data_IF_989674353601
#
_entry.id   IF_989674353601
#
_cell.length_a   1.000
_cell.length_b   1.000
_cell.length_c   1.000
_cell.angle_alpha   90.00
_cell.angle_beta   90.00
_cell.angle_gamma   90.00
#
_symmetry.space_group_name_H-M   'P 1'
#
loop_
_entity.id
_entity.type
_entity.pdbx_description
1 polymer ?
#
# COMPACT_ATOMS: atom_id res chain seq x y z
N UNK A 1 -16.18 -8.28 -1.01
CA UNK A 1 -17.55 -8.48 -0.37
C UNK A 1 -18.00 -9.61 -1.60
N UNK A 2 -18.01 -9.56 -2.83
CA UNK A 2 -18.64 -10.40 -3.93
C UNK A 2 -17.46 -11.38 -3.94
N UNK A 3 -17.08 -11.84 -3.05
CA UNK A 3 -16.23 -12.86 -3.76
C UNK A 3 -15.47 -14.14 -2.53
N UNK A 4 -16.60 -13.82 -1.55
CA UNK A 4 -16.17 -14.56 -0.28
C UNK A 4 -15.06 -14.41 0.61
N UNK A 5 -14.86 -13.49 0.50
CA UNK A 5 -13.41 -12.33 1.73
C UNK A 5 -14.39 -11.86 2.62
N UNK A 6 -13.86 -12.21 3.95
CA UNK A 6 -14.36 -11.48 4.86
C UNK A 6 -13.36 -10.50 4.98
N UNK A 7 -14.38 -9.14 5.34
CA UNK A 7 -13.47 -7.84 5.41
C UNK A 7 -13.40 -7.34 6.81
N UNK A 8 -11.75 -7.19 7.31
CA UNK A 8 -11.47 -5.78 8.56
C UNK A 8 -11.29 -4.92 8.32
N UNK A 9 -12.06 -3.83 8.46
CA UNK A 9 -11.70 -2.10 8.21
C UNK A 9 -10.82 -1.78 9.15
N UNK A 10 -9.42 -0.93 9.03
CA UNK A 10 -9.09 -0.47 10.05
C UNK A 10 -8.70 0.92 9.41
N UNK A 11 -9.00 1.83 10.64
CA UNK A 11 -9.66 2.95 10.30
C UNK A 11 -9.27 4.09 11.51
N UNK A 12 -9.10 5.24 11.44
CA UNK A 12 -8.75 6.30 12.52
C UNK A 12 -9.93 6.63 13.07
N UNK A 13 -10.97 6.75 11.67
CA UNK A 13 -12.32 7.26 12.17
C UNK A 13 -13.54 5.86 13.02
N UNK A 14 -14.05 6.52 13.65
CA UNK A 14 -15.23 5.25 14.31
C UNK A 14 -16.28 4.59 13.01
N UNK A 15 -16.51 3.24 13.12
CA UNK A 15 -17.79 2.99 12.38
C UNK A 15 -18.43 4.06 11.60
N UNK A 16 -19.07 4.22 10.21
CA UNK A 16 -19.78 5.13 9.97
C UNK A 16 -21.63 4.27 10.68
N UNK A 17 -22.42 5.41 11.12
CA UNK A 17 -23.60 5.04 11.58
C UNK A 17 -24.84 4.60 10.61
N UNK A 18 -24.57 5.30 9.57
CA UNK A 18 -25.39 5.15 8.60
C UNK A 18 -24.95 4.83 7.13
N UNK A 19 -23.41 4.16 7.23
CA UNK A 19 -23.36 3.53 5.64
C UNK A 19 -24.39 2.36 5.61
N UNK A 20 -25.10 2.19 4.52
CA UNK A 20 -25.66 0.80 3.32
C UNK A 20 -24.88 -0.48 4.50
N UNK A 21 -25.65 -0.99 4.79
CA UNK A 21 -24.91 -2.62 5.14
C UNK A 21 -23.89 -3.82 4.66
N UNK A 22 -24.19 -3.40 3.21
CA UNK A 22 -23.43 -4.32 2.40
C UNK A 22 -22.39 -3.28 1.55
N UNK A 23 -22.11 -2.12 1.90
CA UNK A 23 -20.81 -1.29 2.03
C UNK A 23 -19.65 -1.58 2.64
N UNK A 24 -20.01 -1.73 3.97
CA UNK A 24 -19.04 -1.76 4.92
C UNK A 24 -18.22 -3.06 5.00
N UNK A 25 -17.28 -3.14 5.86
CA UNK A 25 -16.47 -4.53 6.41
C UNK A 25 -17.63 -4.95 7.05
N UNK A 26 -17.47 -6.45 7.45
CA UNK A 26 -17.83 -7.10 8.18
C UNK A 26 -17.37 -6.71 9.47
N UNK A 27 -15.90 -6.68 10.26
CA UNK A 27 -15.19 -5.79 11.34
C UNK A 27 -15.06 -4.76 10.83
N UNK A 28 -14.60 -3.95 12.19
CA UNK A 28 -14.52 -2.30 11.84
C UNK A 28 -13.22 -2.32 13.47
N UNK A 29 -12.01 -2.01 13.51
CA UNK A 29 -11.10 -1.89 14.25
C UNK A 29 -10.56 -0.49 14.50
N UNK A 30 -10.71 0.86 14.79
CA UNK A 30 -10.15 1.83 15.00
C UNK A 30 -9.20 2.14 15.88
N UNK A 31 -8.08 2.65 15.24
CA UNK A 31 -6.59 2.83 15.16
C UNK A 31 -6.11 4.24 15.12
N UNK A 32 -4.66 4.90 15.63
CA UNK A 32 -4.55 5.88 15.37
C UNK A 32 -2.96 5.83 14.69
N UNK A 33 -2.34 6.62 13.70
CA UNK A 33 -0.91 6.35 13.43
C UNK A 33 0.16 6.66 14.58
N UNK A 34 0.79 5.87 14.42
CA UNK A 34 1.98 5.99 16.17
C UNK A 34 1.64 5.17 16.70
N UNK A 35 0.53 3.87 16.84
CA UNK A 35 -0.02 3.01 17.42
C UNK A 35 -0.43 1.71 16.98
N UNK A 36 0.47 1.48 15.81
CA UNK A 36 0.50 0.68 15.02
C UNK A 36 0.61 -1.00 15.65
N UNK A 37 1.27 -1.04 16.84
CA UNK A 37 1.43 -2.11 17.55
C UNK A 37 0.23 -2.79 18.22
N UNK A 38 -1.00 -1.85 18.62
CA UNK A 38 -2.25 -2.31 18.82
C UNK A 38 -2.84 -3.42 17.81
N UNK A 39 -2.11 -2.97 16.67
CA UNK A 39 -3.42 -3.90 15.56
C UNK A 39 -2.37 -5.55 15.38
N UNK A 40 -0.86 -5.84 15.85
CA UNK A 40 -0.92 -7.44 16.61
C UNK A 40 -2.13 -8.07 16.09
N UNK A 41 -2.59 -8.16 17.17
CA UNK A 41 -3.63 -9.51 17.49
C UNK A 41 -4.42 -9.72 15.89
N UNK A 42 -5.08 -8.35 15.19
CA UNK A 42 -5.78 -8.66 13.71
C UNK A 42 -5.03 -9.11 13.02
N UNK A 43 -3.44 -8.14 12.50
CA UNK A 43 -2.88 -8.16 11.44
C UNK A 43 -2.46 -10.40 12.00
N UNK A 44 -2.18 -10.60 12.68
CA UNK A 44 -2.11 -12.12 12.78
C UNK A 44 -3.38 -12.72 12.19
N UNK A 45 -4.44 -12.76 12.08
CA UNK A 45 -5.61 -13.26 11.65
C UNK A 45 -5.90 -12.80 10.14
N UNK A 46 -4.66 -12.33 9.46
CA UNK A 46 -5.33 -11.61 8.32
C UNK A 46 -4.08 -12.41 6.85
N UNK A 47 -5.13 -13.02 5.96
CA UNK A 47 -4.06 -13.27 4.77
C UNK A 47 -4.01 -12.29 4.01
N UNK A 48 -4.56 -11.43 3.88
CA UNK A 48 -3.81 -10.10 2.82
C UNK A 48 -4.29 -8.98 3.78
N UNK A 49 -3.09 -8.15 3.84
CA UNK A 49 -2.90 -6.91 3.96
C UNK A 49 -3.01 -5.91 3.16
N UNK A 50 -4.02 -4.84 3.09
CA UNK A 50 -4.11 -4.15 2.15
C UNK A 50 -3.79 -2.54 2.63
N UNK A 51 -2.59 -1.91 2.47
CA UNK A 51 -2.07 0.00 2.83
C UNK A 51 -2.84 0.39 2.14
N UNK A 52 -3.97 1.27 2.66
CA UNK A 52 -4.43 2.35 1.50
C UNK A 52 -4.52 3.36 2.08
N UNK A 53 -4.70 3.56 3.37
CA UNK A 53 -4.77 4.73 3.79
C UNK A 53 -3.64 6.19 3.96
N UNK A 54 -4.72 7.38 4.03
CA UNK A 54 -3.47 8.17 3.68
C UNK A 54 -3.99 9.75 3.83
N UNK A 55 -3.77 10.97 3.65
CA UNK A 55 -4.40 11.88 3.95
C UNK A 55 -3.36 12.50 2.37
N UNK A 56 -4.67 13.98 1.72
CA UNK A 56 -3.85 14.47 1.15
C UNK A 56 -4.50 15.68 1.28
N UNK A 57 -2.97 16.99 1.93
CA UNK A 57 -2.90 18.15 2.44
C UNK A 57 -3.31 19.47 1.00
N UNK A 58 -3.25 18.68 0.16
CA UNK A 58 -3.63 19.54 -1.30
C UNK A 58 -2.26 20.48 -1.35
N UNK A 59 -2.31 22.15 -1.66
CA UNK A 59 -1.15 23.15 -1.85
C UNK A 59 -0.76 23.46 -0.53
N UNK A 60 -0.84 22.95 0.61
CA UNK A 60 -0.19 23.12 2.30
C UNK A 60 1.25 23.14 2.37
N UNK A 61 1.88 23.57 2.25
CA UNK A 61 3.09 23.47 2.21
C UNK A 61 3.95 23.83 3.75
N UNK A 62 3.12 24.15 4.53
CA UNK A 62 3.59 24.25 6.44
C UNK A 62 4.40 22.87 6.35
N UNK A 63 5.58 23.19 7.49
CA UNK A 63 6.41 22.16 7.85
C UNK A 63 5.81 21.21 8.80
N UNK A 64 4.97 21.62 9.20
CA UNK A 64 3.87 20.54 10.23
C UNK A 64 3.28 20.11 9.41
N UNK A 65 2.35 20.29 8.55
CA UNK A 65 1.48 19.53 7.27
C UNK A 65 2.40 18.43 6.03
N UNK A 66 3.48 19.09 5.97
CA UNK A 66 4.81 18.17 5.64
C UNK A 66 4.94 17.08 6.58
N UNK A 67 5.09 16.82 7.81
CA UNK A 67 5.53 16.38 8.88
C UNK A 67 4.27 15.21 9.13
N UNK A 68 3.09 15.45 8.90
CA UNK A 68 1.79 15.17 9.20
C UNK A 68 1.85 14.14 8.09
N UNK A 69 2.01 14.33 6.61
CA UNK A 69 1.45 13.83 5.42
C UNK A 69 2.81 12.54 5.26
N UNK A 70 4.24 12.93 6.02
CA UNK A 70 4.79 11.75 5.77
C UNK A 70 4.57 10.60 7.04
N UNK A 71 4.20 10.85 8.21
CA UNK A 71 4.44 10.28 9.19
C UNK A 71 3.12 9.41 8.92
N UNK A 72 1.57 9.83 8.05
CA UNK A 72 0.44 8.86 7.84
C UNK A 72 0.66 7.93 6.83
N UNK A 73 1.38 8.59 5.35
CA UNK A 73 1.36 8.12 4.11
C UNK A 73 2.34 6.97 4.17
N UNK A 74 3.48 7.50 4.54
CA UNK A 74 4.52 6.56 4.50
C UNK A 74 5.11 5.88 5.91
N UNK A 75 5.68 6.80 6.91
CA UNK A 75 6.22 5.96 8.48
C UNK A 75 5.19 5.21 8.72
N UNK A 76 3.91 5.61 9.03
CA UNK A 76 2.74 4.56 9.10
C UNK A 76 3.28 3.36 8.52
N UNK A 77 2.70 3.39 7.61
CA UNK A 77 2.62 2.37 6.27
C UNK A 77 3.75 1.51 6.35
N UNK A 78 5.08 2.06 6.28
CA UNK A 78 6.62 1.27 7.07
C UNK A 78 6.15 0.32 7.73
N UNK A 79 5.66 0.78 9.50
CA UNK A 79 6.13 0.24 10.46
C UNK A 79 5.09 -0.86 10.04
N UNK A 80 3.71 -0.93 9.59
CA UNK A 80 2.83 -1.97 9.21
C UNK A 80 3.51 -2.47 8.65
N UNK A 81 3.93 -2.41 7.48
CA UNK A 81 4.77 -2.87 6.75
C UNK A 81 5.75 -4.67 7.52
N UNK A 82 6.44 -3.52 8.35
CA UNK A 82 7.53 -4.44 9.34
C UNK A 82 6.92 -5.76 9.94
N UNK A 83 5.96 -4.86 10.95
CA UNK A 83 4.90 -5.58 11.89
C UNK A 83 4.18 -6.66 11.05
N UNK A 84 3.81 -6.37 9.84
CA UNK A 84 3.00 -7.48 9.49
C UNK A 84 4.14 -9.06 8.75
N UNK A 85 5.44 -8.46 8.34
CA UNK A 85 5.88 -9.73 7.74
C UNK A 85 6.68 -10.18 9.10
N UNK A 86 6.52 -9.69 10.05
CA UNK A 86 7.83 -10.05 11.44
C UNK A 86 6.32 -11.27 11.79
N UNK A 87 5.17 -10.80 11.87
CA UNK A 87 4.14 -11.36 12.41
C UNK A 87 3.79 -12.99 11.33
N UNK A 88 4.04 -12.32 10.10
CA UNK A 88 3.83 -13.74 9.03
C UNK A 88 4.87 -15.08 8.96
N UNK A 89 6.30 -14.57 9.58
CA UNK A 89 7.45 -14.61 10.02
C UNK A 89 7.64 -15.86 10.89
N UNK A 90 6.88 -15.34 12.16
CA UNK A 90 6.74 -16.15 13.13
C UNK A 90 5.44 -17.17 13.54
N UNK A 91 4.01 -16.66 12.45
CA UNK A 91 2.98 -17.54 12.33
C UNK A 91 2.48 -17.69 11.08
N UNK A 92 3.27 -18.57 10.25
CA UNK A 92 2.97 -18.67 8.55
C UNK A 92 1.92 -20.15 8.69
N UNK A 93 1.05 -19.57 6.98
CA UNK A 93 0.09 -19.99 7.09
C UNK A 93 0.27 -21.59 7.37
N UNK A 94 -0.54 -22.36 7.28
CA UNK A 94 -0.70 -24.01 7.23
C UNK A 94 -0.45 -24.26 5.23
N UNK A 95 -0.92 -23.51 4.76
CA UNK A 95 -1.06 -23.80 3.11
C UNK A 95 -0.91 -22.46 2.69
N UNK A 96 -0.25 -21.97 1.45
CA UNK A 96 -0.44 -20.69 0.93
C UNK A 96 0.58 -20.12 1.58
N UNK A 97 0.54 -18.49 1.33
CA UNK A 97 1.67 -17.05 1.20
C UNK A 97 0.66 -16.28 1.63
N UNK A 98 0.67 -15.49 2.97
CA UNK A 98 0.26 -14.29 2.77
C UNK A 98 0.59 -13.45 1.86
N UNK A 99 -0.18 -12.15 2.20
CA UNK A 99 -0.40 -11.15 0.78
C UNK A 99 0.02 -9.85 1.57
N UNK A 100 1.05 -8.91 1.08
CA UNK A 100 1.41 -7.48 1.47
C UNK A 100 0.94 -6.10 0.07
N UNK A 101 0.06 -5.82 0.40
CA UNK A 101 -0.61 -4.51 -0.87
C UNK A 101 -0.28 -3.27 -0.43
N UNK A 102 0.74 -2.76 -1.34
CA UNK A 102 1.33 -1.33 -0.70
C UNK A 102 0.39 -0.54 -1.65
N UNK A 103 -0.56 0.93 -1.37
CA UNK A 103 -0.70 1.61 -2.33
C UNK A 103 0.44 2.95 -2.61
N UNK A 104 0.75 2.65 -3.79
CA UNK A 104 2.34 3.94 -3.65
C UNK A 104 1.82 5.09 -4.55
N UNK A 105 1.46 4.99 -5.25
CA UNK A 105 0.27 6.17 -6.58
C UNK A 105 1.15 6.11 -7.03
N UNK A 106 0.78 6.93 -8.57
CA UNK A 106 2.01 7.65 -9.63
C UNK A 106 2.71 8.53 -8.69
N UNK A 107 1.87 9.35 -8.02
CA UNK A 107 2.72 10.73 -7.58
C UNK A 107 4.21 9.95 -6.96
N UNK A 108 4.36 8.83 -6.73
CA UNK A 108 5.78 8.29 -7.20
C UNK A 108 6.42 8.73 -7.88
N UNK A 109 6.51 8.63 -9.25
CA UNK A 109 7.13 8.89 -10.42
C UNK A 109 6.62 10.21 -11.18
N UNK A 110 5.15 10.17 -10.85
CA UNK A 110 4.65 11.49 -11.51
C UNK A 110 4.71 13.04 -10.82
N UNK A 111 4.51 14.04 -11.04
CA UNK A 111 4.10 15.57 -10.27
C UNK A 111 2.76 15.17 -9.92
N UNK A 112 2.41 15.45 -8.50
CA UNK A 112 1.38 15.65 -7.85
C UNK A 112 0.92 17.21 -7.95
N UNK A 113 -0.26 17.79 -7.47
CA UNK A 113 -1.15 19.36 -7.42
C UNK A 113 -0.61 19.00 -5.38
N UNK A 114 -0.04 18.56 -4.68
CA UNK A 114 -0.66 18.39 -3.48
C UNK A 114 1.22 18.18 -2.87
N UNK A 115 1.98 18.55 -2.89
CA UNK A 115 3.66 18.74 -2.75
C UNK A 115 3.84 17.93 -1.48
N UNK A 116 2.72 17.52 -0.62
CA UNK A 116 3.69 17.05 0.82
C UNK A 116 2.62 15.49 0.24
N UNK A 117 1.30 15.55 -0.63
CA UNK A 117 1.48 14.01 -0.69
C UNK A 117 2.42 13.27 -1.92
N UNK A 118 2.81 14.05 -2.88
CA UNK A 118 3.98 13.58 -3.58
C UNK A 118 5.12 13.11 -3.07
N UNK A 119 5.65 13.86 -1.82
CA UNK A 119 6.39 13.37 -1.28
C UNK A 119 6.65 12.28 -0.62
N UNK A 120 5.75 12.24 -0.12
CA UNK A 120 5.21 10.69 0.96
C UNK A 120 5.21 9.82 0.41
N UNK A 121 3.78 9.68 -0.95
CA UNK A 121 4.11 8.68 -2.02
C UNK A 121 5.67 8.55 -2.44
N UNK A 122 6.35 9.21 -2.82
CA UNK A 122 7.64 9.14 -3.65
C UNK A 122 8.35 8.17 -2.34
N UNK A 123 8.28 8.60 -1.06
CA UNK A 123 9.18 7.94 0.46
C UNK A 123 8.86 6.52 0.31
N UNK A 124 7.38 5.89 0.45
CA UNK A 124 6.57 5.13 0.39
C UNK A 124 7.07 4.14 -0.74
N UNK A 125 6.99 4.79 -1.78
CA UNK A 125 7.77 4.25 -2.67
C UNK A 125 8.83 3.34 -2.99
N UNK A 126 9.47 4.12 -2.41
CA UNK A 126 10.92 4.03 -2.63
C UNK A 126 11.53 2.64 -1.15
N UNK A 127 10.96 2.96 -0.11
CA UNK A 127 10.81 1.82 0.87
C UNK A 127 10.46 0.71 0.28
N UNK A 128 8.87 0.71 -0.32
CA UNK A 128 8.31 -0.77 -1.08
C UNK A 128 9.62 -1.18 -2.21
N UNK A 129 10.35 -0.43 -2.69
CA UNK A 129 11.18 -0.97 -3.93
C UNK A 129 12.89 -1.22 -3.23
N UNK A 130 12.74 -0.74 -2.01
CA UNK A 130 14.00 -1.25 -1.42
C UNK A 130 13.53 -2.79 -0.81
N UNK A 131 13.02 -2.54 -0.51
CA UNK A 131 12.32 -4.26 0.54
C UNK A 131 11.81 -5.57 -0.31
N UNK A 132 11.92 -4.87 -1.94
CA UNK A 132 11.57 -5.81 -2.81
C UNK A 132 13.29 -6.52 -3.01
N UNK A 133 14.05 -5.25 -3.32
CA UNK A 133 15.69 -5.58 -3.91
C UNK A 133 16.03 -6.36 -2.52
N UNK A 134 15.75 -6.67 -1.71
CA UNK A 134 16.03 -7.24 -0.19
C UNK A 134 15.37 -9.12 -0.50
N UNK A 135 14.66 -8.97 -0.57
CA UNK A 135 13.42 -10.32 -0.71
C UNK A 135 14.63 -11.03 -1.62
N UNK A 136 15.15 -11.99 -0.93
CA UNK A 136 15.26 -13.25 -1.05
C UNK A 136 14.35 -13.96 -1.78
N UNK A 137 14.67 -14.68 -3.44
CA UNK A 137 13.34 -15.36 -4.04
C UNK A 137 13.15 -16.90 -3.38
N UNK A 138 13.49 -17.47 -2.19
CA UNK A 138 12.99 -18.28 -1.71
C UNK A 138 13.03 -18.12 0.05
N UNK A 139 12.36 -17.08 0.21
CA UNK A 139 11.82 -16.54 1.83
C UNK A 139 10.16 -16.73 1.10
N UNK A 140 9.96 -18.25 1.51
CA UNK A 140 8.52 -18.51 1.82
C UNK A 140 7.51 -17.97 2.63
N UNK A 141 7.90 -18.04 3.80
CA UNK A 141 7.69 -17.40 5.54
C UNK A 141 6.97 -15.93 4.84
N UNK A 142 7.65 -14.94 4.57
CA UNK A 142 7.31 -13.82 3.92
C UNK A 142 6.40 -13.21 2.98
N UNK A 143 5.62 -12.47 3.57
CA UNK A 143 4.21 -12.09 2.61
C UNK A 143 4.84 -11.84 1.31
N UNK A 144 3.95 -12.37 0.49
CA UNK A 144 3.89 -11.85 -0.87
C UNK A 144 3.35 -10.62 -1.50
N UNK A 145 4.97 -9.54 -1.68
CA UNK A 145 4.39 -7.73 -1.38
C UNK A 145 4.23 -7.58 -2.75
N UNK A 146 3.08 -7.18 -2.59
CA UNK A 146 2.46 -6.12 -4.24
C UNK A 146 2.35 -4.74 -4.15
N UNK A 147 3.07 -4.20 -5.22
CA UNK A 147 3.41 -2.47 -5.58
C UNK A 147 2.16 -2.09 -6.26
N UNK A 148 0.77 -1.44 -5.53
CA UNK A 148 -0.10 -0.81 -6.57
C UNK A 148 0.29 1.06 -6.82
N UNK A 149 0.17 0.81 -8.27
CA UNK A 149 0.45 2.32 -8.75
C UNK A 149 -0.90 2.75 -9.41
N UNK A 150 -1.18 3.11 -8.31
CA UNK A 150 -2.68 3.88 -8.84
C UNK A 150 -2.92 5.40 -9.20
N UNK A 151 -3.42 5.48 -10.06
CA UNK A 151 -3.89 6.95 -10.72
C UNK A 151 -4.98 7.69 -10.52
N UNK A 152 -5.42 8.71 -10.58
CA UNK A 152 -6.39 9.82 -9.64
C UNK A 152 -7.73 9.13 -10.09
N UNK A 153 -8.32 8.61 -8.94
CA UNK A 153 -9.45 7.83 -8.60
C UNK A 153 -10.10 8.59 -7.73
N UNK A 154 -11.62 8.29 -7.82
CA UNK A 154 -12.39 9.06 -7.04
C UNK A 154 -12.36 8.47 -5.81
N UNK A 155 -12.10 9.69 -4.82
CA UNK A 155 -12.06 8.77 -3.36
C UNK A 155 -12.52 10.64 -2.39
N UNK A 156 -12.56 10.27 -1.24
CA UNK A 156 -12.88 11.38 -0.17
C UNK A 156 -11.65 12.44 -0.08
N UNK A 157 -10.27 11.48 -0.67
CA UNK A 157 -8.78 11.80 -0.81
C UNK A 157 -9.05 12.88 -1.85
N UNK A 158 -9.51 12.50 -2.88
CA UNK A 158 -9.66 13.32 -4.28
C UNK A 158 -10.94 13.05 -4.71
N UNK A 159 -11.61 14.21 -4.74
CA UNK A 159 -13.38 14.39 -5.02
C UNK A 159 -13.00 14.49 -6.73
N UNK A 160 -12.44 15.03 -7.02
CA UNK A 160 -11.92 15.03 -8.88
C UNK A 160 -10.93 14.14 -9.58
N UNK A 161 -10.96 12.98 -8.92
CA UNK A 161 -10.82 11.47 -9.68
C UNK A 161 -11.40 11.60 -10.81
N UNK A 162 -10.18 10.82 -11.68
CA UNK A 162 -11.06 10.25 -13.61
C UNK A 162 -11.69 9.10 -13.28
N UNK A 163 -11.25 8.18 -12.66
CA UNK A 163 -11.38 6.99 -12.59
C UNK A 163 -12.46 6.68 -11.47
N UNK A 164 -13.58 5.63 -11.06
CA UNK A 164 -14.49 5.32 -10.40
C UNK A 164 -13.64 4.20 -9.17
N UNK A 165 -13.64 4.19 -8.15
CA UNK A 165 -12.91 3.08 -6.98
C UNK A 165 -13.53 1.78 -7.74
N UNK A 166 -14.69 1.49 -7.94
CA UNK A 166 -15.01 -0.09 -8.10
C UNK A 166 -13.83 -0.30 -9.87
N UNK A 167 -14.25 0.18 -10.57
CA UNK A 167 -12.99 -0.19 -11.56
C UNK A 167 -11.60 0.32 -11.56
N UNK A 168 -11.07 0.87 -10.62
CA UNK A 168 -9.68 0.56 -9.99
C UNK A 168 -9.57 -0.44 -9.12
N UNK A 169 -10.40 -0.95 -8.51
CA UNK A 169 -10.48 -2.26 -7.36
C UNK A 169 -10.70 -3.22 -8.08
N UNK A 170 -11.72 -3.30 -9.03
CA UNK A 170 -11.71 -4.79 -10.26
C UNK A 170 -10.26 -5.15 -11.06
N UNK A 171 -9.71 -3.71 -11.21
CA UNK A 171 -8.43 -3.87 -12.39
C UNK A 171 -7.36 -4.87 -11.27
N UNK A 172 -7.04 -3.84 -10.33
CA UNK A 172 -6.31 -4.23 -9.16
C UNK A 172 -6.73 -6.14 -8.57
N UNK A 173 -8.16 -6.40 -8.61
CA UNK A 173 -8.46 -7.78 -8.29
C UNK A 173 -7.54 -8.48 -9.58
N UNK A 174 -8.17 -8.23 -10.99
CA UNK A 174 -7.83 -9.22 -12.14
C UNK A 174 -6.39 -9.03 -12.12
N UNK A 175 -5.87 -8.25 -11.79
CA UNK A 175 -3.93 -8.24 -12.07
C UNK A 175 -3.59 -8.73 -10.98
N UNK A 176 -4.10 -8.97 -9.78
CA UNK A 176 -3.48 -9.43 -8.76
C UNK A 176 -3.40 -10.99 -8.89
N UNK A 177 -5.05 -11.31 -9.67
CA UNK A 177 -4.89 -12.93 -9.77
C UNK A 177 -4.07 -13.46 -10.95
N UNK A 178 -3.76 -12.65 -11.69
CA UNK A 178 -2.72 -12.80 -12.76
C UNK A 178 -0.99 -12.98 -12.02
N UNK A 179 -1.18 -13.06 -10.95
CA UNK A 179 -0.24 -13.24 -10.01
C UNK A 179 1.04 -11.74 -10.31
N UNK A 180 0.90 -10.87 -10.55
CA UNK A 180 1.42 -9.50 -10.53
C UNK A 180 1.80 -9.05 -9.41
N UNK A 181 3.14 -8.96 -9.28
CA UNK A 181 3.48 -8.20 -8.61
C UNK A 181 3.42 -6.52 -8.50
N UNK A 182 4.26 -5.81 -8.94
CA UNK A 182 3.42 -4.25 -10.01
C UNK A 182 2.42 -4.70 -10.66
N UNK A 183 1.28 -3.93 -10.14
CA UNK A 183 0.19 -3.32 -10.23
C UNK A 183 0.02 -1.93 -10.41
N UNK A 184 -0.14 -1.99 -12.39
CA UNK A 184 -0.52 -0.31 -12.26
C UNK A 184 -1.90 -0.10 -13.13
N UNK A 185 -2.81 1.07 -12.44
CA UNK A 185 -4.20 1.70 -12.86
C UNK A 185 -4.48 2.88 -12.87
N UNK A 186 -4.09 3.39 -14.01
CA UNK A 186 -3.81 4.64 -13.89
C UNK A 186 -4.62 4.90 -15.80
N UNK A 187 -5.28 6.20 -16.15
CA UNK A 187 -5.04 6.48 -17.25
C UNK A 187 -4.01 6.84 -17.82
N UNK A 188 -3.10 7.51 -17.10
CA UNK A 188 -1.34 7.65 -17.77
C UNK A 188 -1.08 7.28 -18.12
N UNK A 189 -0.78 6.76 -19.52
CA UNK A 189 0.36 5.94 -20.43
C UNK A 189 1.47 5.81 -20.04
N UNK A 190 2.56 6.93 -19.53
CA UNK A 190 3.66 7.05 -19.13
C UNK A 190 3.91 6.46 -17.69
N UNK A 191 2.86 6.52 -16.64
CA UNK A 191 3.17 6.03 -15.89
C UNK A 191 3.52 4.09 -15.72
N UNK A 192 2.87 3.50 -17.00
CA UNK A 192 3.25 1.89 -17.41
C UNK A 192 3.91 1.84 -18.24
N UNK A 193 4.74 2.85 -18.75
CA UNK A 193 6.81 2.61 -19.13
C UNK A 193 7.47 3.01 -17.94
N UNK A 194 7.20 4.29 -17.14
CA UNK A 194 8.22 4.79 -16.87
C UNK A 194 8.66 4.10 -15.07
N UNK A 195 7.36 3.24 -14.29
CA UNK A 195 7.51 2.07 -13.05
C UNK A 195 8.35 1.14 -13.12
N UNK A 196 7.74 0.32 -14.58
CA UNK A 196 8.59 -0.73 -14.92
C UNK A 196 10.39 -0.47 -15.08
N UNK A 197 10.40 0.28 -15.70
CA UNK A 197 11.80 0.79 -16.09
C UNK A 197 12.26 1.32 -14.12
N UNK A 198 11.66 2.15 -13.65
CA UNK A 198 12.77 2.60 -12.61
C UNK A 198 12.96 1.54 -11.90
N UNK A 199 12.00 0.77 -11.82
CA UNK A 199 11.95 -1.15 -10.75
C UNK A 199 13.19 -2.01 -11.18
N UNK A 200 13.30 -2.01 -12.50
CA UNK A 200 14.17 -2.74 -13.38
C UNK A 200 15.45 -1.55 -12.91
N UNK A 201 15.64 -0.28 -13.11
CA UNK A 201 17.19 0.16 -13.07
C UNK A 201 17.43 0.17 -11.52
N UNK A 202 16.66 0.03 -10.25
CA UNK A 202 16.76 0.27 -8.91
C UNK A 202 16.72 -2.05 -8.74
N UNK A 203 16.44 -2.44 -9.25
CA UNK A 203 16.54 -3.66 -9.51
C UNK A 203 18.26 -4.38 -9.44
N UNK A 204 18.95 -3.93 -10.66
CA UNK A 204 20.26 -4.56 -11.59
C UNK A 204 20.79 -3.31 -10.49
N UNK A 205 20.91 -2.04 -10.19
CA UNK A 205 21.53 -1.16 -9.52
C UNK A 205 22.00 -2.36 -7.67
N UNK A 206 20.83 -2.80 -7.21
CA UNK A 206 20.98 -3.61 -5.85
C UNK A 206 22.13 -4.64 -6.33
N UNK A 207 21.48 -5.33 -7.41
CA UNK A 207 22.20 -6.50 -7.92
C UNK A 207 23.25 -6.80 -8.08
N UNK A 208 24.13 -5.17 -8.63
CA UNK A 208 25.31 -4.99 -9.02
C UNK A 208 26.22 -4.91 -7.95
N UNK A 209 25.69 -3.92 -6.84
CA UNK A 209 26.35 -3.00 -6.00
C UNK A 209 26.32 -3.72 -4.38
N UNK A 210 24.88 -4.14 -4.08
CA UNK A 210 24.48 -4.66 -3.02
C UNK A 210 25.61 -5.43 -2.37
N UNK A 211 26.67 -5.53 -1.41
CA UNK A 211 27.80 -6.20 -0.65
C UNK A 211 26.26 -7.49 -0.23
N UNK A 212 27.47 -8.94 -0.23
CA UNK A 212 26.38 -9.87 -0.04
C UNK A 212 26.59 -9.66 1.51
N UNK A 213 25.47 -9.88 2.81
CA UNK A 213 25.59 -8.98 4.34
C UNK A 213 26.50 -10.69 4.56
N UNK A 214 27.40 -10.08 5.62
CA UNK A 214 28.65 -10.61 6.55
C UNK A 214 27.92 -12.02 6.60
#
# INVERSE_FOLDING_TARGET
MQRGAVVVGLSHSPRPDHAESNSLPEEWVQWSCGQEHQLDPVLATLDVLVLNHGINPGGDQRPDTLTTALKVNALSSWALINRFEAIAESNPLESGRRELWVNTSEAEIQPALSPGYELSKRLIGQLVSLRWSQRRTKDQAAPHLRKLVLGPFKSDLNPIGLMSADLVAQQVLIQASLGLSLIIVTPNPLTYLLMPLNELGRSLYNRCFSRPDP
#
